data_IF_411209194063
#
_entry.id   IF_411209194063
#
_cell.length_a   1.000
_cell.length_b   1.000
_cell.length_c   1.000
_cell.angle_alpha   90.00
_cell.angle_beta   90.00
_cell.angle_gamma   90.00
#
_symmetry.space_group_name_H-M   'P 1'
#
loop_
_entity.id
_entity.type
_entity.pdbx_description
1 polymer ?
#
# COMPACT_ATOMS: atom_id res chain seq x y z
N UNK A 1 -39.92 -39.12 41.15
CA UNK A 1 -38.49 -37.98 40.64
C UNK A 1 -38.52 -38.39 39.04
N UNK A 2 -38.37 -37.21 38.32
CA UNK A 2 -37.59 -37.50 37.14
C UNK A 2 -36.74 -36.97 37.43
N UNK A 3 -35.78 -36.94 36.80
CA UNK A 3 -34.12 -36.42 36.87
C UNK A 3 -33.68 -36.69 35.33
N UNK A 4 -33.05 -35.15 35.23
CA UNK A 4 -32.38 -34.80 34.10
C UNK A 4 -31.04 -35.63 33.94
N UNK A 5 -30.46 -35.72 33.09
CA UNK A 5 -28.89 -35.62 32.83
C UNK A 5 -28.70 -33.71 32.33
N UNK A 6 -27.98 -33.31 33.22
CA UNK A 6 -27.27 -31.98 32.60
C UNK A 6 -25.90 -32.44 31.98
N UNK A 7 -25.44 -32.10 30.84
CA UNK A 7 -24.33 -31.58 30.48
C UNK A 7 -23.77 -30.28 30.15
N UNK A 8 -22.77 -30.03 30.90
CA UNK A 8 -22.65 -28.85 31.16
C UNK A 8 -20.78 -28.60 30.64
N UNK A 9 -21.25 -28.00 29.08
CA UNK A 9 -19.85 -27.74 28.66
C UNK A 9 -19.23 -26.68 28.99
N UNK A 10 -17.77 -26.64 28.94
CA UNK A 10 -17.37 -25.63 30.24
C UNK A 10 -15.93 -25.12 29.22
N UNK A 11 -15.40 -23.69 30.04
CA UNK A 11 -14.68 -23.43 28.78
C UNK A 11 -12.90 -24.17 29.45
N UNK A 12 -12.17 -24.01 28.85
CA UNK A 12 -10.63 -24.78 29.30
C UNK A 12 -10.15 -23.65 29.78
N UNK A 13 -8.98 -24.32 31.07
CA UNK A 13 -8.88 -25.25 31.26
C UNK A 13 -9.69 -26.41 31.96
N UNK A 14 -10.97 -26.05 31.88
CA UNK A 14 -11.68 -26.94 32.64
C UNK A 14 -12.77 -28.01 31.73
N UNK A 15 -12.74 -29.14 32.80
CA UNK A 15 -13.28 -30.31 31.74
C UNK A 15 -14.75 -30.32 31.62
N UNK A 16 -15.75 -30.63 30.90
CA UNK A 16 -16.85 -30.93 30.62
C UNK A 16 -17.16 -31.74 31.79
N UNK A 17 -18.25 -31.19 32.22
CA UNK A 17 -19.01 -31.62 33.69
C UNK A 17 -20.80 -32.57 33.34
N UNK A 18 -20.77 -33.35 33.93
CA UNK A 18 -22.13 -34.44 33.99
C UNK A 18 -22.72 -34.58 35.38
N UNK A 19 -24.00 -34.26 35.72
CA UNK A 19 -24.60 -33.91 36.64
C UNK A 19 -25.98 -34.47 36.79
N UNK A 20 -26.92 -35.39 37.01
CA UNK A 20 -28.03 -35.19 37.62
C UNK A 20 -28.63 -34.36 38.47
N UNK A 21 -29.63 -33.67 38.24
CA UNK A 21 -30.57 -32.58 38.57
C UNK A 21 -32.45 -33.10 38.82
N UNK A 22 -33.05 -32.91 39.81
CA UNK A 22 -34.64 -32.97 39.58
C UNK A 22 -35.18 -31.98 38.53
N UNK A 23 -35.83 -32.53 37.21
CA UNK A 23 -36.29 -32.27 36.17
C UNK A 23 -37.34 -31.04 36.67
N UNK A 24 -37.77 -30.72 37.41
CA UNK A 24 -38.54 -29.66 38.22
C UNK A 24 -37.73 -28.45 38.46
N UNK A 25 -36.55 -28.76 38.83
CA UNK A 25 -35.39 -27.84 39.23
C UNK A 25 -35.62 -26.46 38.23
N UNK A 26 -35.67 -25.19 38.45
CA UNK A 26 -35.19 -24.17 38.04
C UNK A 26 -34.06 -23.59 36.93
N UNK A 27 -33.79 -23.47 36.74
CA UNK A 27 -32.19 -22.64 35.98
C UNK A 27 -31.68 -22.17 36.95
N UNK A 28 -32.16 -20.82 37.57
CA UNK A 28 -31.76 -20.35 38.62
C UNK A 28 -30.96 -20.84 39.63
N UNK A 29 -31.40 -21.92 40.03
CA UNK A 29 -30.75 -22.96 41.59
C UNK A 29 -29.42 -23.61 40.82
N UNK A 30 -29.50 -24.01 39.42
CA UNK A 30 -28.42 -24.68 38.95
C UNK A 30 -26.93 -23.89 39.32
N UNK A 31 -26.81 -22.96 39.31
CA UNK A 31 -25.38 -22.08 39.93
C UNK A 31 -25.35 -22.62 40.97
N UNK A 32 -25.81 -22.57 41.94
CA UNK A 32 -25.85 -23.19 43.32
C UNK A 32 -25.73 -24.75 43.52
N UNK A 33 -26.59 -25.30 42.48
CA UNK A 33 -26.24 -26.96 42.91
C UNK A 33 -25.03 -27.22 41.56
N UNK A 34 -24.15 -26.49 40.72
CA UNK A 34 -23.06 -26.83 40.09
C UNK A 34 -21.88 -26.18 41.46
N UNK A 35 -21.61 -25.39 41.73
CA UNK A 35 -21.02 -24.61 42.76
C UNK A 35 -21.03 -25.59 44.30
N UNK A 36 -21.90 -26.02 44.54
CA UNK A 36 -21.55 -26.75 45.51
C UNK A 36 -21.28 -28.36 44.82
N UNK A 37 -21.08 -28.70 44.12
CA UNK A 37 -20.44 -29.83 43.28
C UNK A 37 -18.82 -29.67 42.89
N UNK A 38 -18.37 -28.50 42.37
CA UNK A 38 -17.54 -28.29 41.56
C UNK A 38 -16.85 -26.72 42.23
N UNK A 39 -16.15 -26.79 43.49
CA UNK A 39 -16.18 -25.38 43.71
C UNK A 39 -14.89 -24.48 43.24
N UNK A 40 -14.08 -24.94 42.68
CA UNK A 40 -12.74 -24.52 41.67
C UNK A 40 -12.80 -23.91 40.56
N UNK A 41 -14.28 -23.40 40.30
CA UNK A 41 -15.06 -22.75 38.62
C UNK A 41 -15.28 -21.04 39.11
N UNK A 42 -14.41 -20.43 38.24
CA UNK A 42 -14.67 -18.84 38.80
C UNK A 42 -15.70 -18.47 38.62
N UNK A 43 -17.54 -18.93 39.71
CA UNK A 43 -18.47 -18.46 38.90
C UNK A 43 -18.68 -16.70 38.49
N UNK A 44 -18.06 -16.33 39.80
CA UNK A 44 -18.25 -14.64 39.16
C UNK A 44 -18.10 -13.96 37.88
N UNK A 45 -17.33 -14.89 37.21
CA UNK A 45 -17.15 -14.35 35.91
C UNK A 45 -17.59 -15.43 34.71
N UNK A 46 -18.78 -16.26 35.08
CA UNK A 46 -19.71 -17.39 34.48
C UNK A 46 -20.76 -17.36 33.85
N UNK A 47 -21.26 -17.18 33.55
CA UNK A 47 -22.84 -17.30 33.11
C UNK A 47 -23.21 -19.05 32.20
N UNK A 48 -24.45 -19.65 32.76
CA UNK A 48 -24.96 -20.40 31.75
C UNK A 48 -25.94 -20.17 30.25
N UNK A 49 -25.69 -20.54 29.48
CA UNK A 49 -26.12 -20.36 28.21
C UNK A 49 -26.38 -21.33 27.26
N UNK A 50 -27.44 -21.29 26.58
CA UNK A 50 -28.03 -22.78 25.55
C UNK A 50 -27.20 -22.73 24.93
N UNK A 51 -26.65 -23.68 24.17
CA UNK A 51 -25.37 -24.01 23.04
C UNK A 51 -25.88 -23.42 21.54
N UNK A 52 -27.31 -23.63 21.37
CA UNK A 52 -28.04 -22.92 20.65
C UNK A 52 -27.92 -21.61 20.40
N UNK A 53 -27.55 -21.12 21.34
CA UNK A 53 -28.24 -19.49 21.57
C UNK A 53 -29.02 -18.72 21.74
N UNK A 54 -29.97 -19.86 22.28
CA UNK A 54 -31.13 -18.84 23.02
C UNK A 54 -30.82 -18.57 23.78
N UNK A 55 -31.70 -17.04 24.37
CA UNK A 55 -31.73 -16.50 25.82
C UNK A 55 -32.50 -17.89 26.59
N UNK A 56 -32.04 -18.07 27.81
CA UNK A 56 -32.68 -18.84 28.82
C UNK A 56 -33.26 -17.91 29.92
N UNK A 57 -34.34 -18.29 30.06
CA UNK A 57 -35.10 -17.52 31.35
C UNK A 57 -35.21 -18.79 32.43
N UNK A 58 -34.52 -17.75 33.55
CA UNK A 58 -33.90 -18.37 35.02
C UNK A 58 -34.80 -18.65 35.91
N UNK A 59 -36.34 -18.69 35.36
CA UNK A 59 -37.50 -19.17 36.23
C UNK A 59 -37.90 -20.89 35.18
N UNK A 60 -37.10 -20.82 34.06
CA UNK A 60 -37.83 -22.15 33.19
C UNK A 60 -37.18 -23.19 34.02
N UNK A 61 -38.35 -24.50 34.11
CA UNK A 61 -37.81 -25.49 34.74
C UNK A 61 -36.97 -26.51 33.79
N UNK A 62 -35.88 -27.61 33.92
CA UNK A 62 -35.39 -28.62 32.93
C UNK A 62 -36.20 -28.85 32.33
N UNK A 63 -37.45 -29.79 32.70
CA UNK A 63 -38.22 -30.17 31.61
C UNK A 63 -38.98 -29.22 30.67
N UNK A 64 -38.65 -28.49 30.57
CA UNK A 64 -39.24 -27.51 29.35
C UNK A 64 -37.81 -27.15 28.24
N UNK A 65 -36.61 -27.30 29.04
CA UNK A 65 -35.05 -27.22 28.03
C UNK A 65 -35.51 -28.37 27.29
N UNK A 66 -35.67 -29.90 27.87
CA UNK A 66 -35.05 -31.01 27.37
C UNK A 66 -35.85 -31.41 26.14
N UNK A 67 -36.80 -30.94 25.72
CA UNK A 67 -37.59 -31.19 24.17
C UNK A 67 -37.81 -32.39 24.65
N UNK A 68 -38.44 -32.97 25.53
CA UNK A 68 -38.91 -34.26 25.38
C UNK A 68 -37.94 -35.54 26.11
N UNK A 69 -36.66 -35.22 26.20
CA UNK A 69 -35.68 -36.39 26.37
C UNK A 69 -35.43 -36.32 28.29
N UNK A 70 -34.37 -37.30 28.17
CA UNK A 70 -33.90 -37.06 29.92
C UNK A 70 -32.22 -36.12 29.76
N UNK A 71 -31.70 -34.95 28.74
CA UNK A 71 -30.74 -35.18 28.17
C UNK A 71 -30.98 -33.48 28.07
N UNK A 72 -30.20 -32.75 28.88
CA UNK A 72 -30.25 -31.23 28.20
C UNK A 72 -28.36 -30.96 28.26
N UNK A 73 -28.18 -30.05 27.38
CA UNK A 73 -26.66 -29.60 27.32
C UNK A 73 -26.73 -28.42 27.61
N UNK A 74 -25.95 -27.45 28.34
CA UNK A 74 -25.33 -26.27 28.40
C UNK A 74 -23.86 -25.95 28.64
N UNK A 75 -24.02 -24.51 28.12
CA UNK A 75 -22.96 -24.33 28.07
C UNK A 75 -22.34 -23.33 28.83
N UNK A 76 -21.53 -23.16 29.65
CA UNK A 76 -20.68 -22.63 30.81
C UNK A 76 -19.82 -21.18 30.25
N UNK A 77 -20.34 -20.02 29.88
CA UNK A 77 -19.16 -19.23 29.18
C UNK A 77 -18.90 -17.84 30.11
N UNK A 78 -17.44 -17.49 29.84
CA UNK A 78 -17.25 -16.63 30.55
C UNK A 78 -17.93 -14.85 30.52
N UNK A 79 -18.58 -14.41 31.27
CA UNK A 79 -19.28 -13.16 31.13
C UNK A 79 -17.83 -12.42 31.20
N UNK A 80 -18.24 -11.30 29.79
CA UNK A 80 -17.40 -10.46 29.56
C UNK A 80 -17.86 -8.95 30.38
N UNK A 81 -17.05 -8.50 30.98
CA UNK A 81 -17.72 -7.26 32.06
C UNK A 81 -17.06 -6.18 30.62
N UNK A 82 -18.00 -5.93 29.76
CA UNK A 82 -17.91 -4.96 28.77
C UNK A 82 -18.86 -4.49 28.39
N UNK A 83 -19.43 -3.13 27.63
CA UNK A 83 -20.36 -3.02 26.88
C UNK A 83 -19.98 -3.30 25.59
N UNK A 84 -21.06 -3.83 24.83
CA UNK A 84 -21.52 -4.19 23.52
C UNK A 84 -20.50 -2.50 22.11
N UNK A 85 -20.24 -1.25 22.86
CA UNK A 85 -20.39 -0.32 21.75
C UNK A 85 -19.06 0.26 21.37
N UNK A 86 -17.53 -0.56 21.50
CA UNK A 86 -16.29 -0.68 21.26
C UNK A 86 -16.15 -0.50 19.62
N UNK A 87 -16.62 -1.36 19.05
CA UNK A 87 -16.33 -1.63 17.93
C UNK A 87 -17.77 -0.53 17.03
N UNK A 88 -19.27 -0.28 17.40
CA UNK A 88 -19.38 0.41 17.21
C UNK A 88 -19.10 1.70 16.89
N UNK A 89 -18.57 2.64 17.60
CA UNK A 89 -17.82 3.75 18.50
C UNK A 89 -16.77 3.75 17.11
N UNK A 90 -16.04 2.82 16.84
CA UNK A 90 -14.78 2.68 15.89
C UNK A 90 -15.78 3.06 14.25
N UNK A 91 -16.47 2.49 14.13
CA UNK A 91 -17.47 2.27 12.66
C UNK A 91 -17.76 3.81 12.88
N UNK A 92 -18.09 4.60 13.03
CA UNK A 92 -18.85 5.77 13.57
C UNK A 92 -17.87 6.63 13.40
N UNK A 93 -16.58 6.78 13.91
CA UNK A 93 -15.01 7.04 13.86
C UNK A 93 -14.46 7.28 12.27
N UNK A 94 -14.43 5.42 11.87
CA UNK A 94 -13.81 5.15 10.49
C UNK A 94 -15.21 6.02 9.72
N UNK A 95 -16.30 5.68 9.58
CA UNK A 95 -17.55 6.51 8.64
C UNK A 95 -17.18 7.97 8.41
N UNK A 96 -17.36 8.72 9.57
CA UNK A 96 -16.91 10.27 9.95
C UNK A 96 -15.82 10.60 8.50
N UNK A 97 -14.86 9.73 8.73
CA UNK A 97 -12.92 10.18 8.27
C UNK A 97 -13.65 9.97 6.47
N UNK A 98 -14.24 8.96 6.43
CA UNK A 98 -14.65 8.83 5.03
C UNK A 98 -15.62 9.51 4.17
N UNK A 99 -16.53 10.03 5.14
CA UNK A 99 -17.52 11.10 4.14
C UNK A 99 -16.73 12.31 4.83
N UNK A 100 -15.99 12.83 5.43
CA UNK A 100 -15.31 14.06 5.42
C UNK A 100 -14.02 14.19 4.43
N UNK A 101 -13.51 13.16 4.34
CA UNK A 101 -12.32 13.34 3.02
C UNK A 101 -12.91 12.86 1.48
N UNK A 102 -13.54 14.28 1.30
CA UNK A 102 -13.80 14.59 -0.32
C UNK A 102 -12.85 14.21 -1.16
N UNK A 103 -13.13 13.26 -2.00
CA UNK A 103 -11.99 13.19 -2.63
C UNK A 103 -11.53 14.06 -3.70
N UNK A 104 -10.33 15.09 -3.54
CA UNK A 104 -9.63 15.66 -4.23
C UNK A 104 -9.28 15.28 -5.74
N UNK A 105 -8.82 14.19 -5.94
CA UNK A 105 -8.70 13.45 -7.04
C UNK A 105 -9.48 13.92 -8.53
N UNK A 106 -9.34 15.08 -9.27
CA UNK A 106 -10.86 15.71 -9.78
C UNK A 106 -9.69 15.71 -11.41
N UNK A 107 -8.70 14.94 -11.35
CA UNK A 107 -7.85 14.68 -12.90
C UNK A 107 -8.15 13.97 -13.59
N UNK A 108 -9.07 12.98 -13.74
CA UNK A 108 -9.71 12.19 -14.89
C UNK A 108 -11.30 13.33 -15.19
N UNK A 109 -11.18 14.60 -14.64
CA UNK A 109 -12.14 14.96 -15.15
C UNK A 109 -12.16 15.91 -16.25
N UNK A 110 -13.30 16.31 -17.06
CA UNK A 110 -12.60 17.18 -18.39
C UNK A 110 -13.22 18.56 -17.82
N UNK A 111 -13.09 19.52 -19.29
CA UNK A 111 -13.19 20.93 -18.78
C UNK A 111 -15.06 20.92 -20.38
N UNK A 112 -15.00 21.78 -20.50
CA UNK A 112 -15.93 22.16 -21.56
C UNK A 112 -15.57 22.29 -23.21
N UNK A 113 -14.35 21.80 -23.61
CA UNK A 113 -13.56 21.58 -24.22
C UNK A 113 -12.91 20.00 -24.41
N UNK A 114 -13.59 19.37 -23.79
CA UNK A 114 -12.89 17.63 -23.89
C UNK A 114 -12.19 17.05 -23.18
N UNK A 115 -10.87 18.36 -22.78
CA UNK A 115 -10.00 17.70 -22.28
C UNK A 115 -10.06 17.78 -20.54
N UNK A 116 -8.70 16.69 -20.60
CA UNK A 116 -8.84 16.52 -18.77
C UNK A 116 -8.11 17.46 -18.24
N UNK A 117 -8.33 17.37 -16.99
CA UNK A 117 -7.88 18.78 -16.14
C UNK A 117 -6.67 17.69 -16.00
N UNK A 118 -5.71 17.11 -16.12
CA UNK A 118 -4.54 16.18 -16.15
C UNK A 118 -3.69 17.17 -17.00
N UNK A 119 -4.39 16.96 -17.97
CA UNK A 119 -3.61 17.77 -19.60
C UNK A 119 -2.88 19.07 -19.50
N UNK A 120 -4.11 19.59 -18.81
CA UNK A 120 -4.28 21.26 -18.54
C UNK A 120 -3.09 21.23 -17.20
N UNK A 121 -2.91 20.42 -15.91
CA UNK A 121 -2.02 20.63 -14.83
C UNK A 121 -0.68 20.68 -15.64
N UNK A 122 -0.76 19.75 -16.47
CA UNK A 122 0.77 19.14 -17.30
C UNK A 122 1.51 20.14 -17.96
N UNK A 123 0.04 20.81 -18.96
CA UNK A 123 0.94 22.14 -19.77
C UNK A 123 0.98 22.41 -18.81
N UNK A 124 0.68 23.38 -17.62
CA UNK A 124 1.18 24.35 -17.37
C UNK A 124 2.26 24.47 -16.67
N UNK A 125 2.84 23.05 -15.73
CA UNK A 125 3.86 22.34 -15.08
C UNK A 125 5.12 22.71 -16.19
N UNK A 126 4.70 22.48 -17.54
CA UNK A 126 5.78 22.70 -18.61
C UNK A 126 5.68 23.97 -18.96
N UNK A 127 5.24 25.23 -19.44
CA UNK A 127 4.69 26.07 -19.58
C UNK A 127 6.05 27.19 -18.28
N UNK A 128 5.23 27.06 -16.77
CA UNK A 128 6.28 27.30 -15.55
C UNK A 128 7.69 27.02 -15.41
N UNK A 129 7.77 25.77 -16.16
CA UNK A 129 9.13 25.05 -16.46
C UNK A 129 10.13 25.92 -17.72
N UNK A 130 9.47 26.15 -17.99
CA UNK A 130 10.14 26.73 -19.49
C UNK A 130 10.50 28.28 -19.46
N UNK A 131 9.30 28.88 -18.56
CA UNK A 131 9.52 30.33 -17.52
C UNK A 131 10.58 30.19 -16.73
N UNK A 132 10.80 29.74 -15.94
CA UNK A 132 11.88 29.11 -14.98
C UNK A 132 13.24 28.98 -15.98
N UNK A 133 13.46 28.94 -16.61
CA UNK A 133 14.54 28.41 -17.60
C UNK A 133 15.61 29.43 -17.56
N UNK A 134 15.31 30.71 -17.47
CA UNK A 134 15.96 32.05 -17.33
C UNK A 134 16.99 32.10 -16.32
N UNK A 135 15.78 31.92 -15.49
CA UNK A 135 16.34 32.34 -13.59
C UNK A 135 17.49 31.21 -13.42
N UNK A 136 16.74 29.60 -14.13
CA UNK A 136 17.90 28.77 -13.74
C UNK A 136 18.97 28.77 -14.30
N UNK A 137 19.44 29.75 -15.77
CA UNK A 137 20.36 29.88 -16.36
C UNK A 137 21.37 30.80 -16.00
N UNK A 138 20.69 31.94 -15.07
CA UNK A 138 21.48 32.67 -14.58
C UNK A 138 21.95 32.50 -13.27
N UNK A 139 21.26 31.59 -12.33
CA UNK A 139 21.78 31.05 -11.61
C UNK A 139 23.09 30.39 -11.49
N UNK A 140 22.79 29.16 -12.96
CA UNK A 140 23.65 28.22 -12.92
C UNK A 140 25.58 29.47 -13.57
N UNK A 141 25.04 30.25 -14.12
CA UNK A 141 26.16 31.26 -14.83
C UNK A 141 26.52 31.79 -13.10
N UNK A 142 26.36 32.60 -12.27
CA UNK A 142 26.74 33.14 -11.04
C UNK A 142 27.08 32.21 -10.29
N UNK A 143 26.56 31.09 -10.13
CA UNK A 143 27.42 30.03 -9.34
C UNK A 143 28.89 29.34 -10.12
N UNK A 144 28.71 29.31 -11.80
CA UNK A 144 30.17 29.53 -12.06
C UNK A 144 31.21 29.88 -12.35
N UNK A 145 30.45 31.66 -11.85
CA UNK A 145 31.10 32.62 -11.45
C UNK A 145 32.05 32.80 -10.23
N UNK A 146 30.97 32.34 -9.79
CA UNK A 146 31.22 32.62 -7.92
C UNK A 146 32.59 31.17 -7.51
N UNK A 147 32.69 29.96 -8.48
CA UNK A 147 33.29 28.49 -8.10
C UNK A 147 34.67 29.50 -8.73
N UNK A 148 34.50 30.07 -10.31
CA UNK A 148 35.76 30.54 -11.02
C UNK A 148 36.57 31.56 -9.97
N UNK A 149 35.88 32.22 -9.34
CA UNK A 149 36.60 33.90 -8.63
C UNK A 149 36.92 33.01 -7.18
N UNK A 150 36.46 32.33 -6.81
CA UNK A 150 36.67 31.50 -5.46
C UNK A 150 37.99 30.69 -6.26
N UNK A 151 38.16 29.85 -7.46
CA UNK A 151 39.66 29.60 -7.72
C UNK A 151 40.40 29.99 -8.03
N UNK A 152 40.02 31.36 -8.42
CA UNK A 152 41.05 32.48 -9.04
C UNK A 152 41.65 32.87 -7.59
N UNK A 153 40.76 33.14 -6.29
CA UNK A 153 41.17 33.98 -5.25
C UNK A 153 41.91 32.69 -4.26
N UNK A 154 41.70 31.52 -4.47
CA UNK A 154 42.91 30.29 -3.73
C UNK A 154 44.21 30.22 -5.06
N UNK A 155 44.15 30.61 -6.07
CA UNK A 155 45.24 30.45 -6.79
C UNK A 155 45.93 31.76 -6.85
N UNK A 156 45.72 32.90 -6.28
CA UNK A 156 46.11 34.02 -6.28
C UNK A 156 46.51 34.90 -7.05
N UNK A 157 45.83 34.54 -7.92
CA UNK A 157 46.12 35.36 -9.63
C UNK A 157 45.56 36.92 -9.59
N UNK A 158 45.94 37.79 -9.17
CA UNK A 158 45.66 39.18 -9.43
C UNK A 158 45.56 39.92 -11.21
N UNK A 159 44.07 40.32 -11.39
CA UNK A 159 43.91 40.52 -12.79
C UNK A 159 44.74 41.89 -13.14
N UNK A 160 45.98 41.49 -12.75
CA UNK A 160 47.04 42.74 -13.30
C UNK A 160 48.19 43.02 -13.15
N UNK A 161 48.79 41.83 -12.69
CA UNK A 161 50.29 42.24 -11.63
C UNK A 161 51.37 40.76 -12.85
N UNK A 162 50.76 39.83 -13.80
CA UNK A 162 51.53 38.90 -14.55
C UNK A 162 52.18 39.57 -15.58
N UNK A 163 52.65 40.73 -15.16
CA UNK A 163 53.52 41.91 -15.80
C UNK A 163 54.97 42.43 -15.25
N UNK A 164 55.44 41.60 -13.97
CA UNK A 164 57.01 42.30 -13.56
C UNK A 164 57.61 40.79 -13.14
N UNK A 165 58.82 41.07 -13.36
CA UNK A 165 60.09 39.91 -13.69
C UNK A 165 60.78 40.18 -11.67
N UNK A 166 61.05 39.13 -11.05
CA UNK A 166 61.66 39.30 -10.36
C UNK A 166 60.87 38.87 -8.62
N UNK A 167 61.96 37.30 -7.95
CA UNK A 167 61.29 37.33 -6.57
C UNK A 167 60.27 36.79 -6.41
N UNK A 168 60.18 35.71 -4.76
CA UNK A 168 59.70 34.90 -4.92
C UNK A 168 59.57 34.62 -3.39
N UNK A 169 57.82 34.11 -2.89
CA UNK A 169 57.43 33.85 -2.26
C UNK A 169 56.40 32.60 -2.19
N UNK A 170 56.34 31.12 -1.37
CA UNK A 170 56.06 30.07 -1.75
C UNK A 170 54.18 29.95 -1.28
N UNK A 171 53.88 29.82 -2.38
CA UNK A 171 52.33 29.09 -1.99
C UNK A 171 52.01 28.14 -2.93
N UNK A 172 50.98 27.10 -2.40
CA UNK A 172 50.82 25.68 -3.53
C UNK A 172 50.04 26.58 -4.81
N UNK A 173 50.30 26.10 -5.93
CA UNK A 173 49.90 26.01 -7.21
C UNK A 173 50.91 27.35 -7.56
N UNK A 174 52.25 27.29 -8.47
CA UNK A 174 52.70 27.92 -9.31
C UNK A 174 52.22 27.21 -10.93
N UNK A 175 51.84 28.50 -11.66
CA UNK A 175 51.29 27.92 -13.19
C UNK A 175 52.84 27.79 -13.66
N UNK A 176 53.46 26.41 -13.56
CA UNK A 176 54.33 26.18 -14.48
C UNK A 176 53.87 26.61 -15.49
N UNK A 177 54.38 27.26 -16.60
CA UNK A 177 53.76 27.24 -17.89
C UNK A 177 54.35 26.55 -18.70
N UNK A 178 53.51 25.45 -18.67
CA UNK A 178 53.65 24.11 -19.73
C UNK A 178 53.83 24.41 -21.28
N UNK A 179 54.90 25.19 -21.39
CA UNK A 179 55.30 25.87 -22.79
C UNK A 179 55.92 24.36 -23.78
N UNK A 180 55.88 23.52 -23.18
CA UNK A 180 56.60 22.10 -24.13
C UNK A 180 55.65 21.98 -25.02
N UNK A 181 55.81 21.99 -26.45
CA UNK A 181 55.04 22.28 -27.84
C UNK A 181 54.80 20.57 -27.87
N UNK A 182 56.22 20.05 -27.89
CA UNK A 182 55.80 18.54 -28.03
C UNK A 182 55.04 18.09 -27.48
N UNK A 183 54.72 17.87 -25.96
CA UNK A 183 54.08 17.29 -25.11
C UNK A 183 52.44 17.98 -25.16
N UNK A 184 52.08 18.75 -25.41
CA UNK A 184 50.92 19.21 -25.97
C UNK A 184 50.26 18.89 -27.10
N UNK A 185 51.05 18.68 -28.35
CA UNK A 185 50.91 18.06 -29.51
C UNK A 185 50.58 16.89 -28.86
N UNK A 186 51.52 15.92 -29.00
CA UNK A 186 51.37 14.67 -28.40
C UNK A 186 50.23 13.90 -27.33
N UNK A 187 50.10 15.11 -26.74
CA UNK A 187 48.45 14.69 -25.43
C UNK A 187 47.75 15.03 -26.11
N UNK A 188 47.24 16.15 -27.02
CA UNK A 188 45.64 16.37 -27.93
C UNK A 188 46.07 14.75 -28.85
N UNK A 189 46.98 14.33 -29.63
CA UNK A 189 47.18 12.92 -30.49
C UNK A 189 46.49 11.69 -29.53
N UNK A 190 47.11 12.01 -28.58
CA UNK A 190 46.30 10.58 -28.06
C UNK A 190 44.67 10.67 -27.90
N UNK A 191 44.32 12.04 -27.16
CA UNK A 191 43.03 12.50 -26.96
C UNK A 191 42.40 12.26 -28.29
N UNK A 192 42.62 12.80 -29.19
CA UNK A 192 41.94 12.31 -31.15
C UNK A 192 42.12 10.88 -31.38
N UNK A 193 43.11 10.37 -30.80
CA UNK A 193 43.60 8.97 -31.03
C UNK A 193 42.25 8.05 -30.61
N UNK A 194 42.37 8.39 -29.17
CA UNK A 194 41.25 7.46 -28.46
C UNK A 194 39.62 8.05 -28.72
N UNK A 195 39.20 9.50 -28.72
CA UNK A 195 37.89 10.02 -29.75
C UNK A 195 37.67 8.94 -30.49
N UNK A 196 38.94 8.88 -32.03
CA UNK A 196 38.62 7.93 -33.10
C UNK A 196 38.11 7.21 -32.72
N UNK A 197 38.95 6.10 -32.16
CA UNK A 197 38.94 4.91 -31.81
C UNK A 197 37.63 4.54 -30.87
N UNK A 198 36.89 5.47 -30.23
CA UNK A 198 35.74 4.89 -29.20
C UNK A 198 34.96 5.31 -30.54
N UNK A 199 34.95 6.81 -31.25
CA UNK A 199 33.92 6.60 -32.47
C UNK A 199 33.54 5.77 -33.62
N UNK A 200 35.16 5.17 -34.08
CA UNK A 200 35.24 4.26 -34.63
C UNK A 200 34.56 2.74 -34.39
N UNK A 201 34.53 2.76 -33.02
CA UNK A 201 34.05 1.70 -32.17
C UNK A 201 32.21 1.35 -32.00
N UNK A 202 31.89 2.54 -31.74
CA UNK A 202 30.15 2.41 -31.99
C UNK A 202 29.53 3.12 -33.30
N UNK A 203 30.64 3.03 -34.24
CA UNK A 203 29.75 3.21 -35.72
C UNK A 203 30.88 1.39 -36.46
N UNK A 204 31.28 0.87 -35.94
CA UNK A 204 31.70 -0.39 -35.87
C UNK A 204 30.30 -1.28 -35.17
N UNK A 205 30.19 -0.61 -33.95
CA UNK A 205 29.00 -1.74 -33.40
C UNK A 205 27.44 -1.17 -34.15
N UNK A 206 27.42 0.26 -34.14
CA UNK A 206 26.05 0.09 -35.09
C UNK A 206 26.24 -0.39 -36.24
N UNK A 207 27.18 -0.45 -37.02
CA UNK A 207 27.46 -0.99 -38.61
C UNK A 207 26.80 -2.46 -38.47
N UNK A 208 27.61 -3.47 -37.30
CA UNK A 208 26.89 -4.65 -36.94
C UNK A 208 25.50 -5.09 -36.45
N UNK A 209 25.13 -3.93 -35.45
CA UNK A 209 23.83 -3.97 -35.61
C UNK A 209 22.55 -3.78 -36.83
N UNK A 210 22.89 -3.24 -37.92
CA UNK A 210 22.52 -2.72 -38.71
C UNK A 210 22.93 -3.96 -39.49
N UNK A 211 23.29 -5.02 -39.86
CA UNK A 211 23.88 -6.23 -40.51
C UNK A 211 23.27 -6.74 -39.84
N UNK A 212 22.72 -7.08 -39.00
CA UNK A 212 21.81 -8.18 -38.02
C UNK A 212 20.49 -7.77 -38.57
N UNK A 213 19.98 -6.74 -38.54
CA UNK A 213 18.61 -6.53 -39.05
C UNK A 213 18.46 -6.55 -40.70
N UNK A 214 19.18 -7.10 -40.88
CA UNK A 214 18.88 -7.40 -42.57
C UNK A 214 18.77 -8.62 -43.33
N UNK A 215 18.34 -9.50 -42.51
CA UNK A 215 18.23 -10.87 -43.38
C UNK A 215 17.54 -11.97 -42.35
N UNK A 216 16.29 -11.94 -43.15
CA UNK A 216 15.16 -12.93 -43.34
C UNK A 216 14.60 -13.23 -44.65
N UNK A 217 14.00 -14.07 -45.18
CA UNK A 217 13.01 -14.43 -44.02
C UNK A 217 12.78 -16.36 -44.72
N UNK A 218 11.54 -17.08 -43.67
CA UNK A 218 11.23 -18.29 -44.48
C UNK A 218 11.04 -19.58 -43.51
N UNK A 219 10.76 -19.56 -42.92
CA UNK A 219 9.55 -20.70 -42.60
C UNK A 219 9.65 -22.14 -42.65
N UNK A 220 9.12 -23.41 -41.75
CA UNK A 220 8.05 -23.62 -40.88
C UNK A 220 7.85 -24.86 -40.25
N UNK A 221 6.94 -25.44 -39.24
CA UNK A 221 5.81 -26.50 -38.71
C UNK A 221 6.67 -26.92 -37.80
N UNK A 222 5.61 -27.41 -36.54
CA UNK A 222 5.21 -27.88 -35.12
C UNK A 222 5.48 -29.07 -34.92
N UNK A 223 5.48 -29.50 -34.14
CA UNK A 223 4.75 -29.48 -32.63
C UNK A 223 5.24 -30.23 -31.92
N UNK A 224 4.71 -29.72 -30.04
CA UNK A 224 4.74 -30.32 -29.02
C UNK A 224 5.24 -31.84 -28.86
N UNK A 225 5.45 -32.23 -27.54
CA UNK A 225 4.71 -32.18 -26.39
C UNK A 225 5.41 -31.64 -25.13
N UNK A 226 5.31 -31.71 -23.66
CA UNK A 226 5.30 -31.54 -22.15
C UNK A 226 5.24 -33.22 -21.63
N UNK A 227 5.54 -32.93 -20.60
CA UNK A 227 5.24 -32.78 -19.52
C UNK A 227 6.26 -32.15 -18.05
N UNK A 228 5.72 -31.34 -17.00
CA UNK A 228 5.83 -31.75 -15.71
C UNK A 228 7.20 -31.46 -15.03
N UNK A 229 7.92 -30.64 -13.81
CA UNK A 229 7.08 -30.33 -12.38
C UNK A 229 7.98 -30.07 -11.21
N UNK A 230 8.21 -28.98 -10.48
CA UNK A 230 8.44 -28.73 -9.49
C UNK A 230 8.25 -27.55 -8.87
N UNK A 231 8.15 -27.72 -7.49
CA UNK A 231 8.13 -26.26 -6.57
C UNK A 231 9.78 -25.94 -6.28
N UNK A 232 9.77 -25.02 -5.31
CA UNK A 232 9.52 -24.05 -4.58
C UNK A 232 9.95 -22.77 -4.90
N UNK A 233 9.73 -21.12 -4.50
CA UNK A 233 9.06 -21.17 -3.41
C UNK A 233 8.09 -19.65 -3.32
N UNK A 234 8.66 -18.30 -2.49
CA UNK A 234 7.43 -17.44 -2.43
C UNK A 234 8.34 -16.50 -1.26
N UNK A 235 8.10 -15.14 -1.22
CA UNK A 235 7.43 -14.06 -1.58
C UNK A 235 7.98 -12.51 -1.14
N UNK A 236 7.26 -11.18 -1.11
CA UNK A 236 5.93 -11.08 -2.40
C UNK A 236 6.97 -9.97 -3.20
N UNK A 237 6.11 -8.56 -3.15
CA UNK A 237 4.87 -8.23 -4.04
C UNK A 237 4.74 -7.78 -5.11
N UNK A 238 3.51 -7.05 -5.89
CA UNK A 238 2.66 -6.40 -5.36
C UNK A 238 1.24 -6.42 -6.33
N UNK A 239 0.14 -5.50 -5.53
CA UNK A 239 -1.00 -5.26 -6.53
C UNK A 239 -1.07 -5.79 -8.46
N UNK A 240 -2.67 -6.17 -8.35
CA UNK A 240 -3.37 -6.28 -9.52
C UNK A 240 -4.21 -4.90 -9.97
N UNK A 241 -4.73 -4.34 -10.72
CA UNK A 241 -5.93 -5.44 -11.80
C UNK A 241 -5.51 -5.08 -13.08
N UNK A 242 -6.12 -6.11 -14.36
CA UNK A 242 -7.52 -5.94 -14.99
C UNK A 242 -7.37 -5.79 -16.02
N UNK A 243 -7.62 -5.80 -17.51
CA UNK A 243 -8.28 -5.70 -18.87
C UNK A 243 -8.75 -6.90 -19.03
N UNK A 244 -9.72 -7.17 -19.85
CA UNK A 244 -10.84 -5.99 -20.64
C UNK A 244 -12.06 -6.21 -21.13
N UNK A 245 -12.58 -5.68 -22.08
CA UNK A 245 -13.87 -5.80 -22.53
C UNK A 245 -14.56 -7.18 -23.06
N UNK A 246 -16.11 -7.11 -23.04
CA UNK A 246 -17.23 -7.70 -23.54
C UNK A 246 -18.53 -7.21 -23.48
N UNK A 247 -19.21 -7.19 -24.80
CA UNK A 247 -20.61 -6.75 -24.63
C UNK A 247 -21.66 -7.57 -23.89
N UNK A 248 -23.43 -6.93 -23.72
CA UNK A 248 -23.97 -6.32 -24.93
C UNK A 248 -25.19 -6.07 -24.17
N UNK A 249 -26.01 -4.63 -24.68
CA UNK A 249 -27.54 -5.19 -24.60
C UNK A 249 -28.20 -4.72 -22.94
N UNK A 250 -29.38 -3.72 -23.47
CA UNK A 250 -30.76 -4.06 -22.62
C UNK A 250 -31.60 -2.83 -23.27
N UNK A 251 -33.01 -2.71 -23.21
CA UNK A 251 -33.41 -1.77 -23.53
C UNK A 251 -34.39 -0.91 -22.63
N UNK A 252 -34.63 0.38 -22.77
CA UNK A 252 -35.74 1.00 -22.49
C UNK A 252 -37.05 0.76 -21.44
N UNK A 253 -37.33 1.21 -20.35
CA UNK A 253 -38.65 0.93 -19.96
C UNK A 253 -39.15 2.25 -18.66
N UNK A 254 -39.88 3.31 -19.33
CA UNK A 254 -40.62 3.99 -18.70
C UNK A 254 -40.37 4.27 -17.26
N UNK A 255 -41.21 5.37 -16.76
CA UNK A 255 -41.04 6.67 -15.44
C UNK A 255 -42.53 5.98 -14.79
N UNK A 256 -42.26 6.65 -13.74
CA UNK A 256 -43.03 7.62 -13.30
C UNK A 256 -42.38 8.47 -11.97
N UNK A 257 -42.51 10.01 -12.12
CA UNK A 257 -42.74 10.85 -11.13
C UNK A 257 -43.16 10.61 -10.21
N UNK A 258 -42.73 10.76 -8.75
CA UNK A 258 -43.36 11.50 -7.48
C UNK A 258 -42.83 12.73 -6.74
N UNK A 259 -43.61 13.45 -6.57
CA UNK A 259 -43.67 14.83 -6.09
C UNK A 259 -43.12 14.86 -4.14
N UNK A 260 -41.94 16.13 -4.47
CA UNK A 260 -42.79 16.64 -3.12
C UNK A 260 -43.28 17.57 -2.66
N UNK A 261 -44.47 17.64 -1.89
CA UNK A 261 -45.36 18.55 -1.28
C UNK A 261 -44.60 19.38 -0.38
N UNK A 262 -44.43 20.26 -1.17
CA UNK A 262 -44.01 22.03 0.26
C UNK A 262 -44.87 22.26 1.33
N UNK A 263 -44.59 21.43 2.58
CA UNK A 263 -45.14 22.10 3.82
C UNK A 263 -44.65 23.86 4.20
N UNK A 264 -45.36 24.53 3.97
CA UNK A 264 -45.12 25.94 4.11
C UNK A 264 -45.47 26.55 5.79
N UNK A 265 -45.34 27.45 6.47
CA UNK A 265 -45.83 27.74 7.87
C UNK A 265 -46.69 28.59 7.83
N UNK A 266 -47.34 28.14 8.98
CA UNK A 266 -48.34 29.16 9.74
C UNK A 266 -48.38 28.64 10.82
#
# INVERSE_FOLDING_TARGET
>A
MHYTTLLVDTVAPFPTIALQVSSTTPLASLESEISARYPDLPYHALSLASPCGYDLSLDTPLSALSNGGDLVTLRLMPSLLGGKGGFGSQLRAAGGRMSSQKASNNDSCRDLNGRRLSTIKEAKKMAAYLEAEPERKKAVVEEKRAKLEALEKQLGITPGESSKEGESSARAGQKHRFDDTEYLEQSRDITDGVKSAVAAGLLKKRKKNKTVSSVEPTKTVDPAPAPEAASVEAAPTEAVPAEVFASESVKEATAPAATPVVAASA
#
